data_IF_279997366714
#
_entry.id   IF_279997366714
#
_cell.length_a   1.000
_cell.length_b   1.000
_cell.length_c   1.000
_cell.angle_alpha   90.00
_cell.angle_beta   90.00
_cell.angle_gamma   90.00
#
_symmetry.space_group_name_H-M   'P 1'
#
loop_
_entity.id
_entity.type
_entity.pdbx_description
1 polymer ?
#
# COMPACT_ATOMS: atom_id res chain seq x y z
N UNK A 1 40.53 -80.41 -6.68
CA UNK A 1 39.48 -80.63 -6.62
C UNK A 1 39.52 -79.61 -5.53
N UNK A 2 38.66 -78.14 -6.75
CA UNK A 2 38.50 -76.84 -5.90
C UNK A 2 37.37 -76.86 -5.67
N UNK A 3 36.84 -76.88 -4.70
CA UNK A 3 35.16 -76.63 -4.12
C UNK A 3 34.96 -74.98 -3.89
N UNK A 4 34.19 -74.66 -4.74
CA UNK A 4 33.63 -73.33 -4.66
C UNK A 4 32.17 -73.12 -3.54
N UNK A 5 32.75 -72.32 -2.66
CA UNK A 5 31.84 -71.64 -2.25
C UNK A 5 30.67 -70.47 -2.58
N UNK A 6 29.71 -70.59 -2.75
CA UNK A 6 28.71 -69.91 -3.25
C UNK A 6 28.33 -69.54 -2.03
N UNK A 7 28.16 -67.75 -1.96
CA UNK A 7 27.73 -67.25 -0.91
C UNK A 7 26.81 -66.75 -1.57
N UNK A 8 25.73 -66.40 -0.93
CA UNK A 8 24.44 -65.90 -1.13
C UNK A 8 24.00 -64.73 -0.35
N UNK A 9 24.38 -63.15 -0.69
CA UNK A 9 23.67 -62.44 -0.38
C UNK A 9 22.41 -61.80 -0.19
N UNK A 10 21.73 -62.05 0.60
CA UNK A 10 20.13 -61.39 0.68
C UNK A 10 20.01 -60.20 0.70
N UNK A 11 19.78 -59.23 -0.08
CA UNK A 11 19.20 -57.76 -0.03
C UNK A 11 18.29 -57.88 1.16
N UNK A 12 18.52 -57.47 2.28
CA UNK A 12 17.34 -56.82 2.96
C UNK A 12 17.08 -55.72 2.50
N UNK A 13 15.61 -55.10 1.50
CA UNK A 13 15.10 -53.59 1.16
C UNK A 13 14.32 -53.66 2.62
N UNK A 14 15.54 -52.40 3.35
CA UNK A 14 14.84 -51.80 4.03
C UNK A 14 13.98 -50.35 3.28
N UNK A 15 12.81 -50.15 3.57
CA UNK A 15 11.84 -49.09 3.21
C UNK A 15 12.46 -47.81 4.05
N UNK A 16 12.67 -47.12 3.72
CA UNK A 16 12.95 -45.78 4.34
C UNK A 16 11.98 -45.66 5.54
N UNK A 17 12.47 -45.63 6.52
CA UNK A 17 11.28 -44.93 7.82
C UNK A 17 10.99 -43.41 7.31
N UNK A 18 9.95 -42.92 7.41
CA UNK A 18 9.06 -41.88 6.64
C UNK A 18 10.09 -41.20 7.97
N UNK A 19 10.79 -40.10 7.88
CA UNK A 19 11.15 -38.80 9.24
C UNK A 19 10.19 -37.93 9.36
N UNK A 20 9.67 -38.13 9.84
CA UNK A 20 8.53 -36.97 10.51
C UNK A 20 9.15 -35.43 10.56
N UNK A 21 8.58 -35.31 9.64
CA UNK A 21 8.70 -33.61 8.97
C UNK A 21 9.04 -33.13 10.60
N UNK A 22 9.76 -32.67 10.90
CA UNK A 22 10.36 -31.66 12.07
C UNK A 22 9.00 -30.71 12.32
N UNK A 23 8.47 -30.38 13.20
CA UNK A 23 7.46 -28.94 13.81
C UNK A 23 8.31 -28.01 12.82
N UNK A 24 7.70 -27.48 12.90
CA UNK A 24 8.17 -25.82 12.24
C UNK A 24 8.51 -25.15 13.44
N UNK A 25 9.75 -24.15 13.82
CA UNK A 25 9.90 -23.77 14.84
C UNK A 25 8.78 -22.14 15.04
N UNK A 26 8.62 -21.61 16.13
CA UNK A 26 7.30 -20.68 16.20
C UNK A 26 8.62 -19.40 15.30
N UNK A 27 7.50 -18.58 14.86
CA UNK A 27 8.38 -17.29 14.11
C UNK A 27 8.19 -16.26 15.26
N UNK A 28 7.91 -16.48 16.56
CA UNK A 28 8.05 -15.64 17.85
C UNK A 28 9.13 -15.88 18.13
N UNK A 29 9.81 -14.56 18.82
CA UNK A 29 11.13 -14.71 19.93
C UNK A 29 10.34 -15.35 21.46
N UNK A 30 10.88 -16.01 21.80
CA UNK A 30 10.65 -16.76 23.52
C UNK A 30 9.97 -15.71 24.57
N UNK A 31 8.38 -15.55 24.53
CA UNK A 31 7.76 -14.48 25.05
C UNK A 31 8.46 -14.28 26.58
N UNK A 32 8.50 -14.98 27.07
CA UNK A 32 9.26 -14.87 28.37
C UNK A 32 10.39 -13.83 29.09
N UNK A 33 10.88 -13.80 27.92
CA UNK A 33 12.14 -12.58 27.22
C UNK A 33 11.31 -11.23 28.36
N UNK A 34 10.16 -11.33 27.54
CA UNK A 34 9.07 -9.86 27.26
C UNK A 34 7.99 -9.99 28.66
N UNK A 35 8.32 -10.81 29.86
CA UNK A 35 7.98 -11.22 31.21
C UNK A 35 8.32 -9.73 32.01
N UNK A 36 8.00 -9.05 32.98
CA UNK A 36 7.04 -8.15 33.21
C UNK A 36 8.31 -7.00 33.93
N UNK A 37 9.13 -6.58 32.22
CA UNK A 37 10.04 -5.49 32.10
C UNK A 37 9.15 -3.95 32.40
N UNK A 38 9.29 -3.12 33.04
CA UNK A 38 8.27 -1.95 32.62
C UNK A 38 8.84 -1.71 31.04
N UNK A 39 7.73 -1.02 30.38
CA UNK A 39 8.18 -1.02 28.67
C UNK A 39 8.56 -2.07 27.66
N UNK A 40 8.22 -3.18 27.97
CA UNK A 40 8.77 -4.62 27.04
C UNK A 40 8.10 -4.46 26.21
N UNK A 41 6.63 -3.73 25.65
CA UNK A 41 6.07 -3.39 24.51
C UNK A 41 6.72 -3.37 23.52
N UNK A 42 7.30 -1.39 23.54
CA UNK A 42 8.20 -1.13 22.75
C UNK A 42 9.09 -2.06 22.01
N UNK A 43 9.93 -2.78 22.80
CA UNK A 43 10.99 -3.93 21.98
C UNK A 43 10.61 -5.20 21.77
N UNK A 44 9.21 -5.94 21.70
CA UNK A 44 8.58 -6.47 21.40
C UNK A 44 8.09 -5.95 19.73
N UNK A 45 7.37 -4.87 19.64
CA UNK A 45 6.74 -4.10 18.66
C UNK A 45 7.80 -3.86 17.90
N UNK A 46 9.23 -3.29 17.81
CA UNK A 46 10.25 -3.64 17.04
C UNK A 46 10.39 -5.23 16.28
N UNK A 47 10.67 -5.93 17.54
CA UNK A 47 10.61 -7.17 16.95
C UNK A 47 9.69 -7.70 15.76
N UNK A 48 8.78 -7.63 16.27
CA UNK A 48 7.70 -8.03 15.38
C UNK A 48 7.95 -7.17 14.10
N UNK A 49 7.95 -6.11 13.69
CA UNK A 49 8.19 -5.10 12.59
C UNK A 49 9.42 -5.36 11.86
N UNK A 50 11.08 -5.93 12.35
CA UNK A 50 11.65 -6.45 11.97
C UNK A 50 12.17 -8.15 11.39
N UNK A 51 11.23 -8.74 11.94
CA UNK A 51 10.83 -10.27 11.78
C UNK A 51 9.68 -10.13 10.10
N UNK A 52 8.59 -9.52 10.12
CA UNK A 52 7.74 -8.73 9.34
C UNK A 52 8.72 -8.37 8.24
N UNK A 53 9.54 -7.15 8.32
CA UNK A 53 10.46 -7.08 7.24
C UNK A 53 11.41 -8.15 6.54
N UNK A 54 12.14 -8.68 7.26
CA UNK A 54 12.64 -10.02 6.84
C UNK A 54 12.14 -10.72 6.30
N UNK A 55 10.91 -11.32 7.00
CA UNK A 55 10.12 -12.45 5.61
C UNK A 55 9.83 -11.57 4.49
N UNK A 56 9.41 -10.53 4.42
CA UNK A 56 8.90 -9.41 3.19
C UNK A 56 9.98 -9.64 2.32
N UNK A 57 11.65 -9.30 3.00
CA UNK A 57 12.18 -9.25 2.09
C UNK A 57 12.91 -10.89 0.87
N UNK A 58 12.59 -12.11 1.73
CA UNK A 58 12.52 -13.61 1.53
C UNK A 58 11.69 -13.21 0.65
N UNK A 59 10.27 -13.40 0.90
CA UNK A 59 8.97 -13.67 0.13
C UNK A 59 8.41 -12.32 -0.98
N UNK A 60 9.40 -12.14 -2.25
CA UNK A 60 8.45 -10.74 -2.63
C UNK A 60 7.65 -11.15 -3.74
N UNK A 61 7.30 -12.63 -4.07
CA UNK A 61 6.49 -12.78 -5.33
C UNK A 61 5.36 -12.84 -4.43
N UNK A 62 4.63 -11.62 -4.74
CA UNK A 62 3.18 -11.26 -3.77
C UNK A 62 2.01 -11.89 -4.33
N UNK A 63 1.91 -12.91 -4.93
CA UNK A 63 0.73 -14.53 -5.52
C UNK A 63 1.81 -16.01 -5.01
N UNK A 64 2.75 -15.57 -4.81
CA UNK A 64 3.17 -17.06 -4.04
C UNK A 64 2.55 -17.62 -3.04
N UNK A 65 2.25 -19.00 -3.25
CA UNK A 65 1.23 -19.84 -1.98
C UNK A 65 2.27 -19.74 -1.35
N UNK A 66 3.76 -20.24 -1.21
CA UNK A 66 4.27 -20.08 0.26
C UNK A 66 4.87 -18.89 0.93
N UNK A 67 4.56 -17.60 0.09
CA UNK A 67 4.49 -16.40 0.68
C UNK A 67 2.83 -16.08 1.78
N UNK A 68 2.15 -16.60 1.22
CA UNK A 68 0.35 -16.58 2.04
C UNK A 68 0.37 -17.40 3.11
N UNK A 69 1.03 -18.88 3.04
CA UNK A 69 1.12 -19.43 3.66
C UNK A 69 2.00 -19.32 5.15
N UNK A 70 3.31 -18.36 4.97
CA UNK A 70 4.32 -18.50 5.63
C UNK A 70 3.41 -16.83 6.84
N UNK A 71 3.26 -15.61 5.94
CA UNK A 71 2.91 -14.66 6.66
C UNK A 71 1.54 -14.71 7.39
N UNK A 72 0.61 -15.96 6.80
CA UNK A 72 -0.73 -16.40 7.82
C UNK A 72 0.23 -17.02 9.19
N UNK A 73 1.08 -17.91 8.82
CA UNK A 73 1.82 -18.55 9.62
C UNK A 73 2.07 -17.69 10.99
N UNK A 74 3.23 -16.50 10.59
CA UNK A 74 3.56 -15.58 11.26
C UNK A 74 2.50 -14.94 12.29
N UNK A 75 1.55 -14.01 11.43
CA UNK A 75 0.64 -13.65 12.12
C UNK A 75 -0.08 -14.20 13.42
N UNK A 76 -0.47 -15.60 12.96
CA UNK A 76 -1.36 -16.28 14.15
C UNK A 76 -0.18 -17.06 15.19
N UNK A 77 0.89 -17.01 15.03
CA UNK A 77 2.07 -17.07 16.05
C UNK A 77 2.62 -16.18 16.50
N UNK A 78 2.27 -14.85 16.31
CA UNK A 78 2.08 -13.39 17.06
C UNK A 78 0.84 -13.39 17.75
N UNK A 79 -0.03 -14.13 17.45
CA UNK A 79 -1.46 -13.31 18.13
C UNK A 79 -1.60 -14.43 19.19
N UNK A 80 -1.06 -15.80 19.34
CA UNK A 80 -0.96 -16.99 20.22
C UNK A 80 0.23 -16.70 21.03
N UNK A 81 1.03 -15.99 20.49
CA UNK A 81 2.30 -15.39 21.68
C UNK A 81 1.65 -14.31 22.43
N UNK A 82 1.60 -13.59 21.94
CA UNK A 82 0.78 -12.56 22.69
C UNK A 82 -0.34 -12.42 23.70
N UNK A 83 -1.57 -13.66 23.75
CA UNK A 83 -2.22 -13.99 24.46
C UNK A 83 -1.07 -14.80 25.84
N UNK A 84 0.03 -15.13 25.86
CA UNK A 84 1.00 -15.49 26.62
C UNK A 84 0.87 -14.65 27.36
N UNK A 85 0.91 -13.13 27.16
CA UNK A 85 1.56 -11.98 28.21
C UNK A 85 0.74 -11.69 29.46
N UNK A 86 1.48 -11.31 31.03
CA UNK A 86 0.88 -10.93 31.75
C UNK A 86 -0.20 -9.41 31.42
N UNK A 87 -0.71 -9.65 30.68
CA UNK A 87 -1.74 -7.92 29.82
C UNK A 87 -1.76 -7.03 31.33
N UNK A 88 -2.57 -8.16 32.56
CA UNK A 88 -2.90 -6.91 33.74
C UNK A 88 -1.80 -6.98 34.61
N UNK A 89 -0.54 -7.17 34.49
CA UNK A 89 0.51 -6.97 35.16
C UNK A 89 1.34 -5.35 34.21
N UNK A 90 0.73 -5.28 32.96
CA UNK A 90 1.63 -3.48 32.45
C UNK A 90 1.00 -2.69 32.91
N UNK A 91 1.72 -1.91 33.02
CA UNK A 91 1.57 -0.19 32.98
C UNK A 91 0.43 0.33 31.43
N UNK A 92 0.06 1.80 31.75
CA UNK A 92 -0.73 1.53 30.53
C UNK A 92 -0.74 2.08 29.26
N UNK A 93 0.67 2.44 29.44
CA UNK A 93 1.18 2.16 27.71
C UNK A 93 1.48 1.14 27.40
N UNK A 94 2.34 -0.03 27.97
CA UNK A 94 2.30 -1.40 27.11
C UNK A 94 1.05 -1.89 27.42
N UNK A 95 0.01 -1.75 27.97
CA UNK A 95 -1.19 -2.14 27.90
C UNK A 95 -1.92 -1.55 26.19
N UNK A 96 -1.32 -0.29 26.45
CA UNK A 96 -1.72 0.02 25.08
C UNK A 96 -1.31 -0.27 23.65
N UNK A 97 0.14 -0.04 23.56
CA UNK A 97 0.54 -0.80 23.04
C UNK A 97 0.80 -2.62 22.47
N UNK A 98 0.16 -3.37 23.97
CA UNK A 98 -0.53 -4.39 23.24
C UNK A 98 -1.32 -4.37 22.32
N UNK A 99 -2.86 -3.54 22.90
CA UNK A 99 -3.85 -3.79 22.14
C UNK A 99 -3.90 -3.18 20.45
N UNK A 100 -2.67 -2.32 20.72
CA UNK A 100 -2.54 -1.29 19.29
C UNK A 100 -1.98 -2.68 18.28
N UNK A 101 -1.00 -3.27 18.52
CA UNK A 101 -0.19 -4.69 18.15
C UNK A 101 -0.83 -5.78 17.65
N UNK A 102 -1.74 -6.08 18.50
CA UNK A 102 -2.98 -7.08 18.62
C UNK A 102 -4.46 -6.83 17.51
N UNK A 103 -4.35 -5.68 17.60
CA UNK A 103 -5.33 -5.20 16.40
C UNK A 103 -4.87 -5.17 14.67
N UNK A 104 -3.38 -4.72 15.02
CA UNK A 104 -2.88 -4.44 13.63
C UNK A 104 -2.30 -5.71 13.06
N UNK A 105 -1.90 -6.81 13.90
CA UNK A 105 -1.83 -8.35 13.29
C UNK A 105 -3.29 -9.17 12.71
N UNK A 106 -4.21 -8.84 13.59
CA UNK A 106 -5.49 -9.33 13.14
C UNK A 106 -6.23 -8.53 11.79
N UNK A 107 -5.69 -7.37 11.49
CA UNK A 107 -5.92 -6.94 10.46
C UNK A 107 -5.66 -7.39 9.53
N UNK A 108 -3.47 -7.18 9.15
CA UNK A 108 -3.05 -7.89 8.29
C UNK A 108 -3.43 -9.18 8.11
N UNK A 109 -3.88 -10.01 9.17
CA UNK A 109 -3.79 -11.32 8.82
C UNK A 109 -5.28 -11.41 7.94
N UNK A 110 -6.42 -10.59 8.33
CA UNK A 110 -7.49 -10.66 7.56
C UNK A 110 -7.04 -9.93 5.90
N UNK A 111 -6.24 -8.70 5.45
CA UNK A 111 -6.03 -8.37 4.30
C UNK A 111 -4.75 -9.34 3.75
N UNK A 112 -4.03 -10.27 4.26
CA UNK A 112 -3.92 -11.53 3.67
C UNK A 112 -4.61 -12.52 2.88
N UNK A 113 -5.98 -12.80 4.09
CA UNK A 113 -7.25 -13.74 3.15
C UNK A 113 -7.74 -13.07 1.85
N UNK A 114 -8.05 -12.02 2.36
CA UNK A 114 -8.45 -10.86 1.35
C UNK A 114 -8.21 -10.97 0.12
N UNK A 115 -6.44 -10.28 0.25
CA UNK A 115 -5.80 -10.65 -0.87
C UNK A 115 -5.86 -12.26 -1.56
N UNK A 116 -5.63 -13.06 -0.80
CA UNK A 116 -5.92 -14.38 -1.51
C UNK A 116 -6.72 -14.53 -2.25
N UNK A 117 -8.40 -14.01 -1.60
CA UNK A 117 -9.69 -14.13 -2.46
C UNK A 117 -9.47 -13.33 -3.96
N UNK A 118 -9.04 -12.18 -3.32
CA UNK A 118 -9.10 -11.22 -4.73
C UNK A 118 -8.07 -12.27 -5.96
N UNK A 119 -7.31 -12.50 -5.64
CA UNK A 119 -6.24 -13.48 -6.45
C UNK A 119 -7.01 -14.21 -7.13
N UNK A 120 -7.67 -15.34 -6.50
CA UNK A 120 -8.75 -16.23 -6.81
C UNK A 120 -9.89 -16.05 -7.57
N UNK A 121 -10.42 -14.73 -7.30
CA UNK A 121 -11.08 -14.15 -8.44
C UNK A 121 -10.92 -13.89 -9.87
N UNK A 122 -9.40 -12.98 -9.79
CA UNK A 122 -9.11 -13.10 -11.20
C UNK A 122 -8.22 -14.25 -12.02
N UNK A 123 -7.85 -15.07 -11.30
CA UNK A 123 -7.44 -16.20 -11.76
C UNK A 123 -7.94 -16.92 -13.08
N UNK A 124 -8.94 -16.95 -13.40
CA UNK A 124 -9.80 -17.48 -14.23
C UNK A 124 -9.14 -16.59 -15.36
N UNK A 125 -8.80 -15.34 -15.31
CA UNK A 125 -8.37 -14.28 -16.52
C UNK A 125 -6.89 -14.63 -17.02
N UNK A 126 -6.07 -15.52 -15.72
CA UNK A 126 -4.29 -15.56 -15.85
C UNK A 126 -4.05 -16.56 -15.17
N UNK A 127 -4.87 -18.16 -16.27
CA UNK A 127 -4.77 -19.33 -15.79
C UNK A 127 -3.15 -20.12 -15.82
N UNK A 128 -2.70 -19.37 -16.38
CA UNK A 128 -1.21 -19.81 -16.73
C UNK A 128 -0.22 -18.84 -16.07
N UNK A 129 -1.02 -17.94 -14.29
CA UNK A 129 0.14 -17.57 -13.92
C UNK A 129 0.40 -18.36 -12.96
N UNK A 130 -0.09 -19.15 -12.06
CA UNK A 130 0.18 -20.43 -11.16
C UNK A 130 1.72 -21.33 -11.14
N UNK A 131 1.95 -21.72 -12.33
CA UNK A 131 3.26 -22.40 -12.91
C UNK A 131 4.28 -21.29 -12.63
N UNK A 132 4.29 -19.97 -13.42
CA UNK A 132 5.18 -19.04 -13.32
C UNK A 132 5.08 -18.05 -11.89
N UNK A 133 4.64 -18.18 -11.56
CA UNK A 133 4.46 -17.35 -10.13
C UNK A 133 5.38 -18.47 -9.22
N UNK A 134 5.08 -19.60 -9.00
CA UNK A 134 5.93 -20.90 -8.50
C UNK A 134 7.56 -21.13 -8.99
N UNK A 135 7.77 -20.77 -10.16
CA UNK A 135 8.97 -20.75 -10.49
C UNK A 135 9.63 -19.65 -10.06
N UNK A 136 9.47 -18.40 -10.05
CA UNK A 136 9.45 -17.63 -9.34
C UNK A 136 9.80 -17.58 -8.24
N UNK A 137 8.85 -17.98 -7.33
CA UNK A 137 9.26 -18.26 -5.40
C UNK A 137 10.47 -19.41 -5.28
N UNK A 138 10.46 -20.75 -6.22
CA UNK A 138 11.76 -21.40 -6.37
C UNK A 138 12.67 -20.99 -6.24
N UNK A 139 13.38 -19.52 -7.63
CA UNK A 139 14.02 -19.14 -7.15
C UNK A 139 14.27 -18.12 -6.15
N UNK A 140 13.54 -17.17 -5.65
CA UNK A 140 13.76 -16.59 -4.20
C UNK A 140 14.37 -18.15 -3.14
N UNK A 141 13.59 -19.10 -3.47
CA UNK A 141 14.34 -19.79 -2.51
C UNK A 141 15.52 -20.95 -2.50
N UNK A 142 16.00 -20.26 -3.46
CA UNK A 142 17.69 -21.12 -4.27
C UNK A 142 17.16 -22.17 -4.34
N UNK A 143 15.92 -22.70 -5.07
CA UNK A 143 15.80 -24.17 -5.30
C UNK A 143 16.27 -24.22 -6.65
N UNK A 144 17.16 -24.92 -6.55
CA UNK A 144 17.68 -25.85 -8.17
C UNK A 144 16.42 -25.46 -9.42
N UNK A 145 17.20 -25.02 -10.46
CA UNK A 145 16.42 -25.14 -11.76
C UNK A 145 17.24 -25.79 -12.92
N UNK A 146 16.01 -26.96 -13.72
CA UNK A 146 16.68 -27.59 -14.72
C UNK A 146 16.14 -26.76 -15.98
N UNK A 147 16.87 -26.52 -17.03
CA UNK A 147 16.58 -25.58 -18.17
C UNK A 147 15.78 -25.98 -18.76
N UNK A 148 15.65 -27.28 -19.18
CA UNK A 148 15.01 -27.99 -20.26
C UNK A 148 13.38 -27.80 -19.01
N UNK A 149 13.27 -28.53 -18.29
CA UNK A 149 12.08 -28.43 -17.54
C UNK A 149 11.23 -26.90 -17.66
N UNK A 150 12.10 -25.72 -17.32
CA UNK A 150 11.84 -24.34 -17.42
C UNK A 150 10.99 -24.23 -18.58
N UNK A 151 11.51 -24.59 -19.54
CA UNK A 151 11.44 -24.10 -21.19
C UNK A 151 10.54 -24.74 -21.04
N UNK A 152 10.39 -26.04 -21.17
CA UNK A 152 8.42 -26.72 -21.43
C UNK A 152 7.69 -26.18 -20.64
N UNK A 153 7.93 -26.05 -19.27
CA UNK A 153 6.93 -25.32 -18.28
C UNK A 153 6.63 -23.26 -18.96
N UNK A 154 7.42 -22.71 -19.71
CA UNK A 154 7.24 -21.65 -20.33
C UNK A 154 6.50 -22.02 -21.58
N UNK A 155 7.08 -23.06 -22.26
CA UNK A 155 6.40 -23.35 -23.63
C UNK A 155 4.77 -23.63 -23.54
N UNK A 156 4.29 -24.24 -22.36
CA UNK A 156 3.35 -24.72 -21.76
C UNK A 156 2.43 -23.56 -21.38
N UNK A 157 2.78 -22.64 -20.75
CA UNK A 157 2.33 -21.41 -20.28
C UNK A 157 2.24 -20.16 -21.53
N UNK A 158 3.07 -20.49 -22.51
CA UNK A 158 2.74 -19.60 -24.25
C UNK A 158 1.35 -20.05 -24.42
N UNK A 159 1.20 -21.62 -24.85
CA UNK A 159 -0.22 -21.76 -25.23
C UNK A 159 -1.27 -21.79 -24.56
N UNK A 160 -1.28 -21.45 -22.94
CA UNK A 160 -2.12 -21.34 -22.17
C UNK A 160 -2.34 -19.85 -22.32
N UNK A 161 -1.60 -18.59 -22.60
CA UNK A 161 -1.66 -16.91 -22.82
C UNK A 161 -2.53 -17.26 -24.38
N UNK A 162 -2.07 -17.88 -24.99
CA UNK A 162 -2.82 -18.07 -26.61
C UNK A 162 -4.33 -18.62 -26.57
N UNK A 163 -4.49 -19.31 -25.68
CA UNK A 163 -5.65 -20.28 -25.30
C UNK A 163 -6.58 -19.02 -24.58
N UNK A 164 -6.50 -18.07 -23.83
CA UNK A 164 -6.73 -17.33 -22.88
C UNK A 164 -6.69 -15.68 -23.74
N UNK A 165 -6.29 -15.59 -24.87
CA UNK A 165 -6.23 -14.77 -25.85
C UNK A 165 -7.58 -15.33 -27.19
N UNK A 166 -7.60 -16.18 -27.16
CA UNK A 166 -8.71 -16.24 -28.32
C UNK A 166 -9.94 -15.99 -27.40
N UNK A 167 -10.08 -17.00 -26.23
CA UNK A 167 -10.95 -16.74 -25.30
C UNK A 167 -11.71 -15.47 -25.02
N UNK A 168 -11.14 -14.51 -25.12
CA UNK A 168 -10.93 -12.86 -24.63
C UNK A 168 -11.89 -12.25 -26.05
N UNK A 169 -11.00 -12.86 -27.36
CA UNK A 169 -11.38 -12.17 -28.16
C UNK A 169 -12.60 -12.16 -28.83
N UNK A 170 -13.03 -13.76 -28.55
CA UNK A 170 -14.69 -14.38 -28.49
C UNK A 170 -15.57 -13.61 -27.29
N UNK A 171 -15.43 -13.54 -26.18
CA UNK A 171 -16.06 -13.21 -26.01
C UNK A 171 -16.26 -11.36 -24.64
N UNK A 172 -14.85 -11.46 -24.77
CA UNK A 172 -14.53 -10.25 -23.81
C UNK A 172 -14.88 -8.78 -24.16
N UNK A 173 -16.10 -8.51 -24.02
CA UNK A 173 -16.33 -7.20 -23.90
C UNK A 173 -17.23 -6.67 -22.11
N UNK A 174 -16.61 -5.52 -22.46
CA UNK A 174 -17.31 -4.98 -20.92
C UNK A 174 -18.54 -4.15 -20.81
N UNK A 175 -19.07 -4.37 -22.17
CA UNK A 175 -20.49 -3.81 -22.64
C UNK A 175 -21.06 -4.23 -22.58
N UNK A 176 -20.84 -6.21 -22.42
CA UNK A 176 -21.44 -6.90 -22.79
C UNK A 176 -22.96 -6.98 -22.14
N UNK A 177 -24.21 -7.33 -22.00
CA UNK A 177 -24.89 -8.04 -20.98
C UNK A 177 -24.81 -8.95 -19.62
N UNK A 178 -23.63 -9.64 -20.35
CA UNK A 178 -23.03 -10.34 -19.25
C UNK A 178 -21.58 -10.40 -19.65
N UNK A 179 -20.69 -9.92 -19.03
CA UNK A 179 -19.51 -9.58 -19.12
C UNK A 179 -18.60 -10.59 -18.85
N UNK A 180 -17.32 -11.18 -19.27
CA UNK A 180 -16.85 -12.01 -18.64
C UNK A 180 -16.20 -11.91 -17.15
N UNK A 181 -15.72 -10.92 -16.87
CA UNK A 181 -15.50 -10.48 -15.28
C UNK A 181 -15.98 -9.01 -15.01
N UNK A 182 -15.64 -8.54 -13.87
CA UNK A 182 -16.40 -7.36 -13.88
C UNK A 182 -15.04 -6.72 -14.02
N UNK A 183 -15.32 -5.05 -13.87
CA UNK A 183 -13.88 -4.35 -14.33
C UNK A 183 -12.76 -4.34 -13.13
N UNK A 184 -13.22 -4.46 -11.94
CA UNK A 184 -12.29 -4.78 -10.71
C UNK A 184 -11.83 -6.23 -11.13
N UNK A 185 -12.18 -6.99 -11.10
CA UNK A 185 -11.46 -8.57 -11.77
C UNK A 185 -10.70 -8.35 -12.53
N UNK A 186 -11.29 -7.46 -13.70
CA UNK A 186 -10.10 -7.71 -14.86
C UNK A 186 -8.95 -6.63 -14.41
N UNK A 187 -8.96 -5.44 -13.83
CA UNK A 187 -8.11 -4.53 -12.96
C UNK A 187 -7.19 -5.40 -12.29
N UNK A 188 -7.38 -6.17 -11.62
CA UNK A 188 -6.45 -6.97 -10.69
C UNK A 188 -5.78 -8.17 -11.70
N UNK A 189 -6.54 -8.84 -12.28
CA UNK A 189 -5.48 -9.78 -13.69
C UNK A 189 -4.47 -9.22 -14.54
N UNK A 190 -4.94 -7.41 -14.89
CA UNK A 190 -3.75 -6.66 -15.41
C UNK A 190 -2.46 -6.48 -14.82
N UNK A 191 -2.92 -5.72 -13.37
CA UNK A 191 -2.02 -5.73 -12.12
C UNK A 191 -0.91 -7.31 -11.97
N UNK A 192 -2.01 -8.43 -11.71
CA UNK A 192 -1.14 -9.34 -11.34
C UNK A 192 -0.37 -10.30 -13.21
N UNK A 193 -0.52 -9.69 -14.00
CA UNK A 193 0.18 -9.32 -15.32
C UNK A 193 1.11 -8.71 -15.25
N UNK A 194 1.30 -7.41 -14.70
CA UNK A 194 2.39 -6.95 -14.55
C UNK A 194 3.41 -7.15 -13.81
N UNK A 195 2.52 -7.75 -12.63
CA UNK A 195 3.60 -8.30 -11.74
C UNK A 195 4.50 -9.24 -11.50
N UNK A 196 3.96 -10.52 -12.43
CA UNK A 196 4.09 -11.85 -12.81
C UNK A 196 5.41 -11.38 -14.12
N UNK A 197 5.17 -10.09 -14.94
CA UNK A 197 6.64 -9.87 -16.02
C UNK A 197 7.52 -9.41 -15.28
N UNK A 198 7.28 -9.01 -13.80
CA UNK A 198 8.43 -8.12 -13.92
C UNK A 198 9.08 -9.20 -12.89
N UNK A 199 8.48 -10.59 -12.12
CA UNK A 199 8.77 -11.13 -11.20
C UNK A 199 9.74 -12.10 -12.24
N UNK A 200 9.35 -12.82 -14.14
CA UNK A 200 9.94 -13.30 -15.00
C UNK A 200 10.88 -12.52 -15.12
N UNK A 201 10.94 -11.34 -15.77
CA UNK A 201 12.19 -11.03 -15.73
C UNK A 201 13.45 -10.80 -14.59
N UNK A 202 13.36 -10.78 -13.45
CA UNK A 202 14.28 -10.54 -12.53
C UNK A 202 14.49 -11.87 -12.08
N UNK A 203 13.91 -13.11 -12.19
CA UNK A 203 13.92 -14.76 -12.28
C UNK A 203 15.38 -14.78 -13.68
N UNK A 204 14.71 -14.54 -15.05
CA UNK A 204 15.25 -14.71 -16.15
C UNK A 204 17.08 -14.09 -16.21
N UNK A 205 16.92 -12.37 -15.46
CA UNK A 205 18.12 -11.82 -15.06
C UNK A 205 19.15 -11.90 -14.43
N UNK A 206 18.64 -13.09 -13.28
CA UNK A 206 19.51 -13.63 -12.30
C UNK A 206 20.23 -15.00 -12.98
N UNK A 207 19.98 -15.40 -13.61
CA UNK A 207 20.24 -16.30 -14.51
C UNK A 207 21.33 -16.27 -16.66
N UNK A 208 20.92 -14.68 -16.82
CA UNK A 208 21.59 -14.50 -17.90
C UNK A 208 22.62 -13.94 -17.64
N UNK A 209 23.72 -14.90 -18.51
CA UNK A 209 25.12 -14.44 -18.49
C UNK A 209 25.64 -15.19 -17.53
N UNK A 210 24.96 -15.89 -16.34
CA UNK A 210 25.62 -16.39 -15.49
C UNK A 210 25.66 -17.95 -15.44
N UNK A 211 24.63 -18.39 -15.93
CA UNK A 211 24.41 -20.21 -15.91
C UNK A 211 23.56 -19.82 -17.51
N UNK A 212 24.81 -20.94 -18.19
CA UNK A 212 25.01 -20.57 -19.76
C UNK A 212 23.94 -21.70 -20.51
N UNK A 213 24.14 -22.47 -19.40
CA UNK A 213 23.49 -23.70 -19.95
C UNK A 213 21.41 -23.81 -19.62
N UNK A 214 21.51 -23.35 -18.56
CA UNK A 214 19.80 -22.63 -18.56
C UNK A 214 19.43 -21.54 -19.25
N UNK A 215 20.77 -20.65 -19.47
CA UNK A 215 20.30 -19.41 -20.36
C UNK A 215 19.74 -20.27 -21.58
N UNK A 216 20.55 -21.15 -22.39
CA UNK A 216 20.56 -21.60 -24.03
C UNK A 216 18.89 -22.04 -24.07
N UNK A 217 18.37 -22.62 -22.59
CA UNK A 217 17.34 -23.61 -22.51
C UNK A 217 16.01 -22.55 -22.87
N UNK A 218 16.32 -21.38 -22.13
CA UNK A 218 15.07 -20.82 -21.63
C UNK A 218 15.11 -19.03 -22.59
N UNK A 219 16.16 -18.57 -23.31
CA UNK A 219 16.11 -17.49 -23.50
C UNK A 219 15.08 -17.05 -24.59
N UNK A 220 14.47 -18.46 -25.19
CA UNK A 220 13.58 -18.31 -26.71
C UNK A 220 12.41 -17.89 -26.01
N UNK A 221 11.69 -19.28 -25.25
CA UNK A 221 10.68 -19.31 -24.64
C UNK A 221 10.70 -18.24 -23.63
N UNK A 222 11.34 -17.88 -22.94
CA UNK A 222 11.30 -16.35 -22.21
C UNK A 222 10.52 -15.19 -22.83
N UNK A 223 11.55 -14.67 -24.36
CA UNK A 223 11.25 -13.63 -24.68
C UNK A 223 9.66 -13.81 -25.86
N UNK A 224 9.33 -15.12 -25.68
CA UNK A 224 8.29 -14.98 -26.59
C UNK A 224 6.83 -15.27 -25.56
N UNK A 225 7.13 -15.95 -24.64
CA UNK A 225 5.62 -15.82 -23.44
C UNK A 225 5.76 -13.95 -22.99
N UNK A 226 7.31 -13.60 -22.73
CA UNK A 226 6.86 -12.60 -22.41
C UNK A 226 6.54 -11.38 -23.21
N UNK A 227 6.34 -11.57 -24.32
CA UNK A 227 5.24 -10.55 -25.52
C UNK A 227 4.04 -11.25 -25.25
N UNK A 228 4.35 -12.31 -25.44
CA UNK A 228 2.79 -12.60 -25.51
C UNK A 228 1.89 -12.61 -24.25
N UNK A 229 2.08 -12.32 -23.04
CA UNK A 229 2.05 -11.91 -21.75
C UNK A 229 1.28 -10.56 -21.74
N UNK A 230 2.61 -9.68 -22.42
CA UNK A 230 2.30 -8.46 -22.67
C UNK A 230 0.94 -7.91 -23.86
N UNK A 231 1.32 -8.65 -24.71
CA UNK A 231 0.05 -8.37 -26.04
C UNK A 231 -1.53 -8.87 -25.22
N UNK A 232 -2.00 -9.76 -24.37
CA UNK A 232 -2.69 -10.34 -23.63
C UNK A 232 -2.97 -9.58 -22.41
N UNK A 233 -2.37 -8.87 -21.85
CA UNK A 233 -2.34 -7.82 -20.86
C UNK A 233 -2.85 -6.41 -21.27
N UNK A 234 -2.69 -6.05 -22.39
CA UNK A 234 -3.06 -4.93 -23.35
C UNK A 234 -4.82 -5.12 -24.05
N UNK A 235 -4.57 -6.07 -24.14
CA UNK A 235 -6.36 -6.69 -25.14
C UNK A 235 -7.20 -7.21 -23.89
N UNK A 236 -6.18 -7.28 -22.75
CA UNK A 236 -7.09 -7.54 -21.46
C UNK A 236 -7.81 -6.15 -20.78
N UNK A 237 -6.59 -5.32 -20.87
CA UNK A 237 -7.26 -3.92 -20.24
C UNK A 237 -7.66 -3.21 -21.18
N UNK A 238 -7.49 -3.24 -22.58
CA UNK A 238 -8.71 -2.56 -23.51
C UNK A 238 -10.28 -3.32 -23.61
N UNK A 239 -10.59 -4.60 -23.65
CA UNK A 239 -11.46 -5.12 -23.83
C UNK A 239 -12.67 -5.38 -22.20
N UNK A 240 -11.91 -5.56 -21.10
CA UNK A 240 -12.47 -5.51 -20.05
C UNK A 240 -12.26 -4.41 -19.00
N UNK A 241 -11.41 -3.66 -18.63
CA UNK A 241 -10.79 -2.57 -18.09
C UNK A 241 -11.31 -1.69 -18.96
N UNK A 242 -11.82 -1.64 -20.06
CA UNK A 242 -11.96 -0.62 -20.72
C UNK A 242 -11.50 0.97 -21.10
N UNK A 243 -9.95 1.18 -20.73
CA UNK A 243 -9.43 2.06 -20.87
C UNK A 243 -9.46 2.77 -22.08
N UNK A 244 -10.34 3.22 -22.73
CA UNK A 244 -10.44 4.26 -24.01
C UNK A 244 -10.26 5.44 -23.10
N UNK A 245 -9.33 6.20 -23.63
CA UNK A 245 -9.10 7.45 -23.12
C UNK A 245 -8.62 7.62 -21.57
N UNK A 246 -7.17 8.47 -21.31
CA UNK A 246 -6.52 8.73 -20.04
C UNK A 246 -7.24 10.09 -20.04
N UNK A 247 -8.30 10.09 -19.72
CA UNK A 247 -8.84 11.09 -18.44
C UNK A 247 -9.10 10.45 -16.93
N UNK A 248 -8.55 11.93 -16.45
CA UNK A 248 -8.48 11.58 -15.00
C UNK A 248 -9.47 10.75 -14.15
N UNK A 249 -10.74 10.85 -15.27
CA UNK A 249 -12.44 10.11 -14.55
C UNK A 249 -12.47 8.66 -14.99
N UNK A 250 -11.57 8.12 -15.61
CA UNK A 250 -11.66 6.38 -16.08
C UNK A 250 -10.78 5.63 -14.59
N UNK A 251 -11.69 5.97 -13.40
CA UNK A 251 -10.97 5.38 -12.42
C UNK A 251 -11.65 3.99 -12.11
N UNK A 252 -10.62 2.90 -12.01
CA UNK A 252 -11.36 1.67 -12.27
C UNK A 252 -11.22 1.11 -10.48
N UNK A 253 -12.59 1.45 -9.76
CA UNK A 253 -12.55 0.76 -8.25
C UNK A 253 -12.13 -0.14 -7.78
N UNK A 254 -11.88 -0.23 -6.62
CA UNK A 254 -11.36 -1.75 -6.37
C UNK A 254 -11.70 -1.92 -4.72
N UNK A 255 -13.46 -1.70 -4.59
CA UNK A 255 -14.19 -1.81 -3.16
C UNK A 255 -13.51 -2.84 -2.20
N UNK A 256 -13.59 -2.99 -1.01
CA UNK A 256 -13.25 -3.64 -0.14
C UNK A 256 -14.16 -4.72 0.66
N UNK A 257 -15.48 -3.92 0.11
CA UNK A 257 -16.68 -4.33 0.60
C UNK A 257 -17.09 -3.95 2.09
N UNK A 258 -17.99 -4.37 2.29
CA UNK A 258 -18.29 -3.84 3.88
C UNK A 258 -18.11 -4.14 4.94
N UNK A 259 -17.39 -5.66 4.97
CA UNK A 259 -16.52 -6.30 5.48
C UNK A 259 -15.32 -5.75 6.13
N UNK A 260 -14.71 -5.71 4.90
CA UNK A 260 -12.88 -5.12 4.63
C UNK A 260 -13.06 -3.65 5.29
N UNK A 261 -14.07 -2.82 4.95
CA UNK A 261 -14.49 -1.52 5.62
C UNK A 261 -14.47 -1.35 7.05
N UNK A 262 -15.59 -2.30 7.58
CA UNK A 262 -15.60 -2.64 9.06
C UNK A 262 -14.46 -3.00 9.26
N UNK A 263 -13.21 -3.89 9.19
CA UNK A 263 -12.12 -4.48 9.58
C UNK A 263 -11.30 -3.68 9.94
N UNK A 264 -11.45 -2.60 8.48
CA UNK A 264 -10.33 -0.93 8.52
C UNK A 264 -10.95 -0.23 9.57
N UNK A 265 -12.30 0.11 9.79
CA UNK A 265 -12.28 1.14 11.14
C UNK A 265 -12.38 -0.08 12.33
N UNK A 266 -11.87 -1.42 12.11
CA UNK A 266 -11.47 -1.22 13.85
C UNK A 266 -9.91 -1.71 13.79
N UNK A 267 -9.20 -1.24 13.05
CA UNK A 267 -7.99 -1.38 12.77
C UNK A 267 -7.68 0.23 13.37
N UNK A 268 -8.60 1.16 12.71
CA UNK A 268 -8.63 2.28 13.37
C UNK A 268 -8.96 2.72 14.76
N UNK A 269 -9.30 1.94 15.15
CA UNK A 269 -10.07 2.14 16.84
C UNK A 269 -10.77 2.75 16.40
N UNK A 270 -11.88 3.09 15.52
CA UNK A 270 -13.20 4.45 15.27
C UNK A 270 -14.12 3.40 15.39
N UNK A 271 -15.27 4.22 17.14
CA UNK A 271 -16.48 3.59 17.50
C UNK A 271 -17.78 3.58 16.57
N UNK A 272 -17.41 3.74 15.42
CA UNK A 272 -18.53 4.76 14.51
C UNK A 272 -18.90 2.95 13.35
N UNK A 273 -20.14 2.94 12.95
CA UNK A 273 -20.39 2.16 11.78
C UNK A 273 -20.59 3.09 10.53
N UNK A 274 -19.96 2.29 9.60
CA UNK A 274 -19.94 3.55 8.37
C UNK A 274 -21.22 4.42 8.18
N UNK A 275 -22.40 4.09 8.25
CA UNK A 275 -24.02 4.89 8.36
C UNK A 275 -23.64 5.31 9.18
N UNK A 276 -23.14 5.58 10.56
CA UNK A 276 -22.98 6.30 11.39
C UNK A 276 -22.05 7.34 11.51
N UNK A 277 -20.91 7.63 10.29
CA UNK A 277 -20.05 8.07 10.08
C UNK A 277 -20.76 9.15 8.72
N UNK A 278 -21.31 8.50 7.82
CA UNK A 278 -22.02 9.16 6.98
C UNK A 278 -23.06 10.14 7.48
N UNK A 279 -24.04 10.13 8.77
CA UNK A 279 -24.68 10.74 9.00
C UNK A 279 -24.10 12.10 9.90
N UNK A 280 -22.90 11.66 10.55
CA UNK A 280 -21.91 12.39 11.18
C UNK A 280 -21.62 13.47 9.86
N UNK A 281 -21.06 12.83 8.42
CA UNK A 281 -20.48 13.54 7.74
C UNK A 281 -21.32 14.58 6.75
N UNK A 282 -22.81 14.31 6.88
CA UNK A 282 -24.11 14.88 6.36
C UNK A 282 -24.28 15.97 7.46
N UNK A 283 -23.98 16.14 8.48
CA UNK A 283 -24.03 16.97 9.32
C UNK A 283 -23.08 17.85 9.37
N UNK A 284 -22.23 17.65 9.74
CA UNK A 284 -21.11 18.38 8.96
C UNK A 284 -20.94 19.52 8.35
N UNK A 285 -21.18 18.70 6.57
CA UNK A 285 -21.26 19.15 5.90
C UNK A 285 -22.56 20.41 5.33
N UNK A 286 -23.84 20.04 6.15
CA UNK A 286 -24.51 21.31 6.67
C UNK A 286 -24.35 22.42 7.48
N UNK A 287 -23.86 21.80 7.95
CA UNK A 287 -23.08 22.99 8.89
C UNK A 287 -22.35 24.11 8.16
N UNK A 288 -21.20 23.07 7.17
CA UNK A 288 -20.34 24.25 6.60
C UNK A 288 -20.92 25.07 5.44
N UNK A 289 -21.85 24.27 4.72
CA UNK A 289 -22.70 25.35 4.09
C UNK A 289 -23.50 26.27 4.82
N UNK A 290 -23.91 26.31 5.99
CA UNK A 290 -24.36 27.13 6.58
C UNK A 290 -23.35 28.61 7.25
N UNK A 291 -22.52 28.13 7.40
CA UNK A 291 -21.06 28.56 8.14
C UNK A 291 -20.49 29.79 6.45
N UNK A 292 -20.33 28.71 5.50
CA UNK A 292 -20.05 29.66 4.04
C UNK A 292 -21.37 30.67 3.58
N UNK A 293 -22.80 30.52 3.98
CA UNK A 293 -23.67 31.79 3.59
C UNK A 293 -23.75 32.90 4.67
N UNK A 294 -23.40 32.31 6.06
CA UNK A 294 -23.27 33.34 7.01
C UNK A 294 -21.67 34.06 6.70
N UNK A 295 -20.66 33.87 6.45
CA UNK A 295 -19.42 34.46 5.72
C UNK A 295 -19.81 35.65 4.38
N UNK A 296 -20.71 34.43 3.23
CA UNK A 296 -21.08 35.62 2.41
C UNK A 296 -22.06 36.87 2.42
N UNK A 297 -22.70 36.73 3.81
CA UNK A 297 -23.73 37.56 4.26
C UNK A 297 -22.93 38.86 4.91
N UNK A 298 -21.94 38.36 5.72
CA UNK A 298 -20.81 39.48 6.02
C UNK A 298 -20.11 40.03 5.08
N UNK A 299 -19.51 39.74 4.09
CA UNK A 299 -19.03 39.56 2.81
C UNK A 299 -20.01 40.63 1.77
N UNK A 300 -21.08 41.09 2.63
CA UNK A 300 -22.50 41.41 1.31
C UNK A 300 -23.04 41.25 0.60
N UNK A 301 -22.48 39.59 -0.09
CA UNK A 301 -23.49 38.59 -0.99
C UNK A 301 -24.79 38.31 -0.79
N UNK A 302 -24.95 38.33 0.39
CA UNK A 302 -26.39 37.19 0.97
C UNK A 302 -25.95 35.98 0.98
N UNK A 303 -27.36 34.98 0.48
CA UNK A 303 -27.09 33.43 0.14
C UNK A 303 -25.40 33.04 -1.06
N UNK A 304 -25.61 34.09 -1.97
CA UNK A 304 -24.40 33.68 -2.72
C UNK A 304 -22.92 33.57 -2.43
N UNK A 305 -22.90 32.43 -1.37
CA UNK A 305 -21.59 32.16 -0.99
C UNK A 305 -20.87 32.10 -2.22
N UNK A 306 -21.45 31.34 -3.57
CA UNK A 306 -20.59 31.13 -4.74
C UNK A 306 -19.56 32.46 -5.19
N UNK A 307 -20.76 33.71 -5.23
CA UNK A 307 -19.99 34.83 -5.47
C UNK A 307 -18.82 35.19 -4.72
N UNK A 308 -19.32 35.22 -3.16
CA UNK A 308 -18.53 35.52 -2.40
C UNK A 308 -16.70 34.32 -2.22
N UNK A 309 -17.04 33.54 -3.04
CA UNK A 309 -16.21 32.80 -2.97
C UNK A 309 -15.39 32.82 -4.36
N UNK A 310 -15.60 33.15 -5.37
CA UNK A 310 -15.53 33.88 -6.68
C UNK A 310 -14.48 34.87 -6.00
N UNK A 311 -14.89 36.04 -5.57
CA UNK A 311 -13.56 37.40 -4.52
C UNK A 311 -13.17 37.07 -3.79
N UNK A 312 -12.97 35.88 -3.21
CA UNK A 312 -11.65 35.41 -2.32
C UNK A 312 -10.60 34.81 -3.27
N UNK A 313 -11.14 33.87 -4.35
CA UNK A 313 -10.22 33.53 -4.77
C UNK A 313 -9.62 34.31 -5.91
N UNK A 314 -9.94 35.63 -6.18
CA UNK A 314 -9.28 36.80 -7.09
C UNK A 314 -8.35 37.07 -6.31
N UNK A 315 -8.23 37.09 -4.72
CA UNK A 315 -7.12 38.09 -3.73
C UNK A 315 -5.71 37.60 -3.45
N UNK A 316 -5.33 36.58 -5.15
CA UNK A 316 -4.38 35.62 -5.11
C UNK A 316 -3.27 36.62 -4.97
N UNK A 317 -2.16 36.14 -5.00
CA UNK A 317 -0.71 36.97 -4.70
C UNK A 317 -0.03 37.10 -6.52
N UNK A 318 0.99 37.91 -6.40
CA UNK A 318 1.71 37.69 -7.92
C UNK A 318 2.10 36.63 -8.52
N UNK A 319 2.40 35.82 -9.45
CA UNK A 319 3.29 34.86 -9.48
C UNK A 319 4.60 35.06 -9.03
N UNK A 320 5.42 34.10 -8.58
CA UNK A 320 6.47 34.15 -7.53
C UNK A 320 6.56 34.94 -6.13
N UNK A 321 5.36 35.01 -5.47
CA UNK A 321 5.45 35.97 -4.27
C UNK A 321 4.73 34.28 -3.42
N UNK A 322 4.04 33.23 -3.75
CA UNK A 322 3.63 32.53 -3.03
C UNK A 322 4.69 31.78 -1.90
N UNK A 323 6.18 31.84 -1.91
CA UNK A 323 7.00 31.28 -1.36
C UNK A 323 7.04 32.22 0.15
N UNK A 324 7.04 33.42 -0.56
CA UNK A 324 6.96 34.37 0.68
C UNK A 324 6.04 34.87 1.77
N UNK A 325 4.99 34.63 0.91
CA UNK A 325 3.62 34.00 1.57
C UNK A 325 3.60 33.07 2.53
N UNK A 326 3.49 31.90 1.74
CA UNK A 326 3.97 31.00 2.98
C UNK A 326 4.62 30.93 3.78
N UNK A 327 6.12 31.62 3.97
CA UNK A 327 6.69 31.77 4.77
C UNK A 327 6.56 32.76 5.72
N UNK A 328 5.59 33.73 5.36
CA UNK A 328 4.97 34.64 6.20
C UNK A 328 3.79 34.36 7.01
N UNK A 329 2.78 33.50 6.85
CA UNK A 329 1.96 32.78 7.04
C UNK A 329 2.37 31.52 8.08
N UNK A 330 3.51 30.77 7.76
CA UNK A 330 3.94 29.93 8.33
C UNK A 330 4.53 30.56 10.23
N UNK A 331 5.19 31.42 9.65
CA UNK A 331 5.69 32.53 11.41
C UNK A 331 4.66 33.26 11.93
N UNK A 332 3.27 33.38 11.02
CA UNK A 332 2.17 33.94 12.03
C UNK A 332 1.86 32.74 12.89
N UNK A 333 1.22 31.93 11.89
CA UNK A 333 1.05 30.32 13.11
C UNK A 333 1.48 29.84 14.02
N UNK A 334 3.09 30.18 13.83
CA UNK A 334 4.18 29.24 15.05
C UNK A 334 4.21 30.59 16.38
N UNK A 335 4.31 31.78 15.72
CA UNK A 335 4.19 32.83 17.15
C UNK A 335 2.42 33.05 17.74
N UNK A 336 1.83 32.73 16.78
CA UNK A 336 0.40 32.65 17.58
C UNK A 336 -0.10 31.94 18.16
N UNK A 337 0.52 30.28 18.06
CA UNK A 337 0.48 29.24 18.65
C UNK A 337 1.24 29.18 20.04
N UNK A 338 2.59 29.90 19.97
CA UNK A 338 3.93 29.96 20.97
C UNK A 338 3.09 30.90 21.88
N UNK A 339 2.41 32.40 21.39
CA UNK A 339 1.70 33.24 22.30
C UNK A 339 0.78 32.55 23.31
N UNK A 340 -0.01 31.90 22.94
CA UNK A 340 -1.07 31.55 23.82
C UNK A 340 -0.82 30.37 24.19
N UNK A 341 0.41 29.54 23.96
CA UNK A 341 0.74 28.17 24.98
C UNK A 341 -0.20 27.25 24.84
N UNK A 342 -0.85 27.49 23.34
CA UNK A 342 -1.72 26.09 22.89
C UNK A 342 -1.23 24.73 23.03
N UNK A 343 -0.18 24.56 22.28
CA UNK A 343 0.90 22.97 21.95
C UNK A 343 1.92 23.73 22.30
N UNK A 344 3.14 22.74 23.06
CA UNK A 344 4.89 22.92 22.78
C UNK A 344 5.25 22.90 21.36
N UNK A 345 5.83 23.89 20.76
CA UNK A 345 6.74 23.83 19.83
C UNK A 345 8.29 23.68 19.67
N UNK A 346 8.94 22.57 20.22
CA UNK A 346 10.07 22.42 20.08
C UNK A 346 11.13 23.23 19.04
N UNK A 347 12.26 24.01 19.65
CA UNK A 347 13.17 25.41 18.97
C UNK A 347 13.54 24.30 17.21
N UNK A 348 13.63 23.26 17.62
CA UNK A 348 14.12 22.43 16.27
C UNK A 348 12.74 21.89 15.57
N UNK A 349 11.47 21.54 15.78
CA UNK A 349 10.73 22.13 14.97
C UNK A 349 10.19 23.16 14.45
N UNK A 350 10.28 24.12 15.01
CA UNK A 350 10.10 25.80 14.38
C UNK A 350 11.20 25.83 13.19
N UNK A 351 12.34 25.11 13.60
CA UNK A 351 13.23 25.16 12.67
C UNK A 351 13.55 24.52 11.54
N UNK A 352 13.24 23.45 11.75
CA UNK A 352 13.98 22.03 10.65
C UNK A 352 12.18 22.04 9.37
N UNK A 353 11.48 22.80 9.12
CA UNK A 353 10.27 22.97 8.51
C UNK A 353 10.94 23.09 7.02
N UNK A 354 10.94 22.73 5.65
CA UNK A 354 11.85 23.39 4.85
C UNK A 354 10.02 23.44 3.58
N UNK A 355 10.60 23.83 2.40
CA UNK A 355 9.73 24.36 1.18
C UNK A 355 10.44 23.74 -0.24
N UNK A 356 9.44 23.10 -0.71
CA UNK A 356 9.75 22.77 -1.98
C UNK A 356 8.79 22.81 -2.85
N UNK A 357 9.40 23.28 -4.30
CA UNK A 357 8.14 23.48 -5.38
C UNK A 357 7.63 22.12 -5.80
N UNK A 358 6.21 21.66 -6.15
CA UNK A 358 5.66 20.86 -6.73
C UNK A 358 5.65 20.83 -8.61
N UNK A 359 6.87 20.05 -9.07
CA UNK A 359 6.55 19.56 -10.87
C UNK A 359 5.14 20.16 -11.30
N UNK A 360 5.33 20.96 -12.33
CA UNK A 360 4.24 21.03 -13.51
C UNK A 360 2.78 19.81 -13.57
N UNK A 361 3.40 18.27 -13.83
CA UNK A 361 3.06 17.31 -13.75
C UNK A 361 2.34 17.02 -12.19
N UNK A 362 3.10 16.99 -11.07
CA UNK A 362 2.60 16.59 -10.23
C UNK A 362 1.51 17.85 -9.27
N UNK A 363 1.44 19.17 -10.02
CA UNK A 363 0.27 19.69 -9.83
C UNK A 363 -0.87 19.47 -10.89
N UNK A 364 -0.76 19.04 -11.46
CA UNK A 364 -1.93 18.19 -12.59
C UNK A 364 -2.85 17.45 -11.87
N UNK A 365 -2.37 16.59 -10.67
CA UNK A 365 -2.90 15.43 -9.93
C UNK A 365 -3.05 16.08 -8.55
N UNK A 366 -2.35 16.99 -7.63
CA UNK A 366 -2.61 17.74 -6.34
C UNK A 366 -2.03 19.33 -6.65
N UNK A 367 -3.11 20.13 -6.94
CA UNK A 367 -2.96 21.46 -7.39
C UNK A 367 -2.70 22.31 -5.98
N UNK A 368 -2.72 21.67 -4.87
CA UNK A 368 -2.88 22.36 -3.54
C UNK A 368 -1.75 22.39 -2.83
N UNK A 369 -0.93 23.00 -2.08
CA UNK A 369 -0.05 22.78 -1.48
C UNK A 369 0.06 21.38 -0.29
N UNK A 370 1.45 20.82 -0.03
CA UNK A 370 1.11 19.30 0.35
C UNK A 370 2.11 19.67 1.45
N UNK A 371 2.17 18.73 2.54
CA UNK A 371 3.12 19.24 3.35
C UNK A 371 3.96 17.91 4.70
N UNK A 372 3.89 17.68 5.60
CA UNK A 372 4.89 16.91 6.19
C UNK A 372 5.64 17.69 7.56
N UNK A 373 7.06 16.99 7.03
CA UNK A 373 8.22 18.07 7.10
C UNK A 373 8.93 18.88 6.11
N UNK A 374 8.23 18.86 4.67
CA UNK A 374 8.46 19.81 3.84
C UNK A 374 7.32 20.07 3.46
N UNK A 375 6.59 21.64 3.16
CA UNK A 375 5.67 21.96 2.59
C UNK A 375 6.48 21.89 1.05
N UNK A 376 4.95 21.73 -0.16
CA UNK A 376 5.24 21.55 -1.39
C UNK A 376 4.50 22.75 -2.08
N UNK A 377 4.74 23.49 -2.66
CA UNK A 377 3.72 24.64 -2.75
C UNK A 377 3.54 24.36 -4.35
N UNK A 378 1.97 24.36 -4.92
CA UNK A 378 1.82 24.75 -6.02
C UNK A 378 1.91 25.77 -6.58
N UNK A 379 2.44 26.34 -7.54
CA UNK A 379 2.40 27.33 -8.15
C UNK A 379 2.60 27.59 -9.87
N UNK A 380 2.51 28.99 -10.41
CA UNK A 380 2.40 28.96 -11.74
C UNK A 380 3.78 28.31 -12.55
N UNK A 381 3.55 27.67 -13.72
CA UNK A 381 4.95 26.75 -14.42
C UNK A 381 4.70 27.85 -15.83
N UNK A 382 6.14 28.06 -16.24
CA UNK A 382 6.04 28.49 -18.22
C UNK A 382 5.27 27.30 -18.68
N UNK A 383 5.51 26.19 -18.44
CA UNK A 383 4.92 25.33 -19.47
C UNK A 383 3.23 25.01 -19.28
N UNK A 384 2.55 25.87 -18.42
CA UNK A 384 1.07 25.74 -17.74
C UNK A 384 0.07 26.90 -18.91
N UNK A 385 -0.75 26.40 -19.33
CA UNK A 385 -1.62 27.47 -20.14
C UNK A 385 -1.99 28.51 -19.26
N UNK A 386 -2.59 29.58 -20.03
CA UNK A 386 -2.80 30.64 -19.20
C UNK A 386 -3.91 30.22 -17.57
N UNK A 387 -5.10 29.74 -18.58
CA UNK A 387 -6.45 29.50 -17.59
C UNK A 387 -5.61 28.19 -16.21
N UNK A 388 -4.42 27.65 -16.48
CA UNK A 388 -4.01 26.31 -15.54
C UNK A 388 -3.31 27.41 -14.41
N UNK A 389 -2.45 28.43 -15.14
CA UNK A 389 -1.40 29.70 -14.57
C UNK A 389 -2.58 30.36 -13.10
N UNK A 390 -3.97 30.77 -13.99
CA UNK A 390 -4.80 31.49 -12.99
C UNK A 390 -5.34 30.61 -11.96
N UNK A 391 -5.53 29.37 -12.23
CA UNK A 391 -6.17 28.00 -11.64
C UNK A 391 -5.35 27.89 -10.33
N UNK A 392 -4.13 27.71 -10.46
CA UNK A 392 -3.18 27.51 -9.59
C UNK A 392 -3.02 28.68 -8.66
N UNK A 393 -3.01 29.91 -8.67
CA UNK A 393 -3.26 31.09 -8.08
C UNK A 393 -4.35 31.29 -7.39
N UNK A 394 -5.39 31.18 -7.61
CA UNK A 394 -6.58 31.69 -7.08
C UNK A 394 -7.24 30.35 -6.79
N UNK A 395 -7.14 28.84 -6.19
CA UNK A 395 -6.29 28.25 -5.83
C UNK A 395 -5.85 27.99 -4.46
N UNK A 396 -4.63 28.53 -4.59
CA UNK A 396 -3.88 28.88 -3.57
C UNK A 396 -3.97 30.37 -3.31
N UNK A 397 -5.15 30.98 -3.23
CA UNK A 397 -4.98 32.65 -2.61
C UNK A 397 -4.74 32.72 -0.67
N UNK A 398 -4.34 33.64 -0.23
CA UNK A 398 -3.95 33.93 0.75
C UNK A 398 -4.64 33.20 2.15
N UNK A 399 -6.38 33.17 2.00
CA UNK A 399 -7.12 32.74 2.73
C UNK A 399 -7.00 31.02 2.44
N UNK A 400 -7.11 30.42 1.60
CA UNK A 400 -6.64 28.88 1.27
C UNK A 400 -5.61 28.76 1.77
N UNK A 401 -4.66 29.40 1.48
CA UNK A 401 -3.32 28.60 1.69
C UNK A 401 -2.65 28.96 3.45
N UNK A 402 -3.59 30.15 4.45
CA UNK A 402 -3.37 30.52 5.60
C UNK A 402 -3.86 28.98 6.41
N UNK A 403 -5.71 28.38 5.84
CA UNK A 403 -5.45 27.17 6.73
C UNK A 403 -5.11 25.79 6.18
N UNK A 404 -4.13 26.01 4.65
CA UNK A 404 -3.28 24.79 4.25
C UNK A 404 -1.82 24.75 4.87
N UNK A 405 -1.26 25.78 5.68
CA UNK A 405 -0.08 26.09 5.97
C UNK A 405 0.02 25.76 7.74
N UNK A 406 -1.43 26.17 8.07
CA UNK A 406 -1.29 25.74 9.78
C UNK A 406 -1.69 23.83 9.75
N UNK A 407 -2.93 23.42 8.85
CA UNK A 407 -2.65 21.83 8.47
C UNK A 407 -1.46 21.28 8.35
N UNK A 408 -0.36 22.09 7.41
CA UNK A 408 0.85 21.25 6.84
C UNK A 408 1.66 21.18 7.95
N UNK A 409 2.11 22.12 8.30
CA UNK A 409 3.23 23.08 9.24
C UNK A 409 3.11 22.60 10.52
N UNK A 410 2.80 23.66 11.28
CA UNK A 410 2.39 24.19 12.68
C UNK A 410 1.94 24.65 13.18
N UNK A 411 0.33 24.21 13.77
CA UNK A 411 0.50 23.12 14.71
C UNK A 411 0.33 21.46 14.21
N UNK A 412 -0.22 21.73 12.46
CA UNK A 412 -0.39 20.33 12.07
C UNK A 412 0.87 19.76 11.74
N UNK A 413 0.39 18.66 10.52
CA UNK A 413 1.54 17.64 10.16
C UNK A 413 2.99 17.68 10.80
N UNK A 414 3.72 18.94 10.06
CA UNK A 414 5.06 18.72 10.66
C UNK A 414 5.56 18.56 12.24
N UNK A 415 4.08 19.29 13.27
CA UNK A 415 4.76 19.40 14.54
C UNK A 415 4.24 18.15 14.79
N UNK A 416 3.20 17.33 14.70
CA UNK A 416 2.78 15.90 14.81
C UNK A 416 3.74 15.10 14.73
N UNK A 417 4.31 14.97 13.67
CA UNK A 417 5.14 14.08 13.20
C UNK A 417 6.62 13.77 13.50
N UNK A 418 6.79 15.19 13.58
CA UNK A 418 8.05 15.73 14.77
C UNK A 418 8.19 15.26 15.77
N UNK A 419 6.78 15.20 17.12
CA UNK A 419 6.79 14.42 17.74
C UNK A 419 6.54 13.42 17.89
N UNK A 420 5.64 12.82 17.26
CA UNK A 420 5.71 11.36 17.07
C UNK A 420 6.68 10.74 17.02
N UNK A 421 7.61 10.88 16.22
CA UNK A 421 8.99 10.48 16.12
C UNK A 421 10.06 10.05 16.96
N UNK A 422 9.60 11.40 18.15
CA UNK A 422 10.97 11.41 19.70
C UNK A 422 9.90 10.69 21.03
N UNK A 423 8.52 10.54 20.28
CA UNK A 423 7.66 9.98 21.39
C UNK A 423 7.05 8.88 20.99
N UNK A 424 7.63 7.80 21.81
CA UNK A 424 6.91 6.39 21.59
C UNK A 424 7.02 5.73 20.03
N UNK A 425 8.19 5.91 19.47
CA UNK A 425 8.57 5.62 18.20
C UNK A 425 7.80 4.03 17.88
N UNK A 426 7.69 3.02 18.58
CA UNK A 426 7.56 2.19 17.71
C UNK A 426 6.06 2.12 17.73
N UNK A 427 5.11 3.06 17.64
CA UNK A 427 3.81 3.67 17.63
C UNK A 427 3.38 3.93 16.30
N UNK A 428 4.68 4.09 15.61
CA UNK A 428 4.63 3.96 13.85
C UNK A 428 4.33 3.50 13.08
N UNK A 429 4.07 1.93 13.72
CA UNK A 429 3.15 1.02 12.81
C UNK A 429 2.29 1.16 12.92
N UNK A 430 1.65 2.00 14.05
CA UNK A 430 0.11 1.60 13.93
C UNK A 430 -0.44 3.09 13.57
N UNK A 431 0.22 3.94 12.61
CA UNK A 431 -0.08 5.13 11.92
C UNK A 431 -1.49 5.26 11.21
N UNK A 432 -2.34 6.34 11.79
CA UNK A 432 -3.53 6.18 11.31
C UNK A 432 -3.73 6.87 10.51
N UNK A 433 -4.75 7.46 9.38
CA UNK A 433 -5.36 8.47 8.79
C UNK A 433 -5.81 9.56 9.69
N UNK A 434 -6.87 8.89 10.08
CA UNK A 434 -7.98 9.11 11.37
C UNK A 434 -7.23 10.02 12.49
N UNK A 435 -6.20 9.68 12.96
CA UNK A 435 -5.31 10.48 14.14
C UNK A 435 -4.35 11.54 13.12
N UNK A 436 -3.43 11.24 11.81
CA UNK A 436 -2.86 11.80 11.40
C UNK A 436 -3.72 13.67 10.73
N UNK A 437 -4.58 13.07 10.16
CA UNK A 437 -6.03 14.51 9.73
C UNK A 437 -6.60 15.07 11.02
N UNK A 438 -7.16 14.14 11.80
CA UNK A 438 -7.64 15.13 12.47
C UNK A 438 -6.68 15.57 13.53
N UNK A 439 -5.36 15.37 13.68
CA UNK A 439 -4.63 16.17 14.45
C UNK A 439 -4.69 17.67 13.88
N UNK A 440 -4.70 17.58 12.30
CA UNK A 440 -4.31 18.61 11.40
C UNK A 440 -5.16 19.32 11.50
N UNK A 441 -6.71 19.15 11.26
CA UNK A 441 -7.70 19.75 11.76
C UNK A 441 -7.92 20.72 12.31
#
# INVERSE_FOLDING_TARGET
MRTRLLIAAALACSAPAHAATPALAPLTPPMAAFAPSQQAMPALIQRYQLDHASLSLLYTVRNGAGRSEEFRRFYRDWLAALDTLPFDSYGVEDRIDWVMLRNQIEFELREQADLDARYREAEPLVPFARPLIDLAEARRLMQAQDGRAVATLMQQSLVAVQKATERLKAGGDVHAAKPMASRSTASRAVKTLAQLSADLKDWYGYYEGYDPQLTWWVKQPYLTLNKAMADYSALLDERLVGKASATLLNVTGDPIGRDGLVSAFKREMLPYTPEELMALAEKELAWGEAELRRASNEMGFGDDWRAAMEKVKNTYVAPGEQTAMVRALAKEAIDYVAANDMVTVPEVARRSWRMDMLSAEAQMISPFFLGGHTIRVAYPTDTMTHDQKLMTMRGNNPHFTRAIVHHELIPGHHLQQFMANRHQPQRKLFNSPFFVEGWAV
#
